data_IF_194669487160
#
_entry.id   IF_194669487160
#
_cell.length_a   1.000
_cell.length_b   1.000
_cell.length_c   1.000
_cell.angle_alpha   90.00
_cell.angle_beta   90.00
_cell.angle_gamma   90.00
#
_symmetry.space_group_name_H-M   'P 1'
#
loop_
_entity.id
_entity.type
_entity.pdbx_description
1 polymer ?
#
# COMPACT_ATOMS: atom_id res chain seq x y z
N UNK A 1 31.92 -19.03 -26.09
CA UNK A 1 32.56 -18.47 -24.82
C UNK A 1 31.94 -20.17 -24.62
N UNK A 2 33.60 -20.78 -23.85
CA UNK A 2 33.44 -22.08 -23.57
C UNK A 2 32.90 -22.24 -22.11
N UNK A 3 31.97 -23.49 -21.49
CA UNK A 3 31.04 -23.40 -20.32
C UNK A 3 32.07 -23.01 -19.09
N UNK A 4 33.52 -23.42 -19.30
CA UNK A 4 34.27 -22.67 -18.00
C UNK A 4 34.06 -21.21 -18.13
N UNK A 5 33.78 -20.57 -18.86
CA UNK A 5 34.02 -19.08 -19.09
C UNK A 5 32.90 -18.29 -18.06
N UNK A 6 31.26 -19.60 -18.69
CA UNK A 6 30.34 -18.75 -18.02
C UNK A 6 30.28 -19.26 -16.83
N UNK A 7 30.61 -20.28 -16.46
CA UNK A 7 30.46 -20.90 -15.08
C UNK A 7 31.68 -19.61 -13.72
N UNK A 8 32.91 -19.47 -14.24
CA UNK A 8 33.48 -18.70 -13.86
C UNK A 8 32.86 -17.50 -13.63
N UNK A 9 32.07 -16.78 -15.11
CA UNK A 9 31.37 -15.44 -14.75
C UNK A 9 30.24 -15.33 -13.64
N UNK A 10 29.21 -16.59 -13.35
CA UNK A 10 28.75 -17.07 -12.53
C UNK A 10 28.95 -16.65 -11.57
N UNK A 11 29.98 -17.33 -11.26
CA UNK A 11 30.69 -17.39 -9.63
C UNK A 11 31.29 -16.20 -9.25
N UNK A 12 31.78 -15.02 -10.01
CA UNK A 12 31.86 -14.22 -10.10
C UNK A 12 31.14 -13.18 -9.79
N UNK A 13 29.67 -13.24 -10.48
CA UNK A 13 29.05 -12.64 -10.46
C UNK A 13 27.81 -12.66 -9.07
N UNK A 14 28.06 -14.20 -8.45
CA UNK A 14 27.68 -14.19 -7.17
C UNK A 14 28.28 -13.45 -6.42
N UNK A 15 29.80 -14.08 -6.30
CA UNK A 15 31.13 -13.55 -5.52
C UNK A 15 30.47 -11.85 -5.16
N UNK A 16 30.09 -10.82 -5.84
CA UNK A 16 29.78 -9.52 -6.02
C UNK A 16 28.36 -9.58 -4.91
N UNK A 17 27.52 -10.30 -5.42
CA UNK A 17 26.16 -10.42 -4.97
C UNK A 17 26.51 -10.31 -3.55
N UNK A 18 26.91 -11.75 -3.22
CA UNK A 18 27.38 -12.05 -1.49
C UNK A 18 27.97 -10.60 -0.97
N UNK A 19 29.29 -10.45 -1.39
CA UNK A 19 29.62 -8.85 -0.77
C UNK A 19 29.24 -7.57 -0.82
N UNK A 20 28.35 -7.70 -1.44
CA UNK A 20 27.12 -6.05 -1.38
C UNK A 20 26.22 -6.56 -0.54
N UNK A 21 25.64 -7.88 -0.16
CA UNK A 21 24.88 -8.09 0.54
C UNK A 21 25.73 -8.44 2.06
N UNK A 22 26.41 -8.80 2.01
CA UNK A 22 27.67 -8.69 3.60
C UNK A 22 27.48 -6.99 4.04
N UNK A 23 27.84 -6.52 3.31
CA UNK A 23 28.52 -5.03 3.24
C UNK A 23 27.41 -4.13 3.71
N UNK A 24 26.03 -4.48 3.51
CA UNK A 24 24.87 -4.02 3.67
C UNK A 24 24.03 -4.56 5.05
N UNK A 25 24.49 -6.07 5.05
CA UNK A 25 24.16 -6.35 6.64
C UNK A 25 25.18 -5.84 7.47
N UNK A 26 26.29 -5.74 7.18
CA UNK A 26 27.30 -4.87 8.40
C UNK A 26 27.10 -3.52 8.36
N UNK A 27 26.81 -2.63 7.77
CA UNK A 27 26.29 -1.36 7.64
C UNK A 27 24.60 -1.46 9.16
N UNK A 28 24.05 -2.37 8.57
CA UNK A 28 22.78 -2.43 8.87
C UNK A 28 23.48 -2.56 10.99
N UNK A 29 24.15 -3.37 11.18
CA UNK A 29 24.54 -3.41 12.39
C UNK A 29 25.41 -2.81 12.97
N UNK A 30 25.96 -2.09 12.17
CA UNK A 30 26.60 -0.71 12.92
C UNK A 30 25.65 0.16 13.45
N UNK A 31 24.47 0.76 12.27
CA UNK A 31 23.43 1.33 12.13
C UNK A 31 22.73 0.89 13.81
N UNK A 32 22.00 -0.10 13.90
CA UNK A 32 21.51 -0.68 14.89
C UNK A 32 22.11 -0.29 16.49
N UNK A 33 23.25 -0.62 16.18
CA UNK A 33 24.30 -1.07 17.93
C UNK A 33 24.70 0.64 18.16
N UNK A 34 25.08 1.54 17.04
CA UNK A 34 25.89 2.68 17.43
C UNK A 34 24.92 4.08 17.19
N UNK A 35 24.11 3.96 16.72
CA UNK A 35 22.96 5.26 16.85
C UNK A 35 22.64 5.48 17.55
N UNK A 36 22.02 6.72 17.98
CA UNK A 36 20.63 7.15 18.88
C UNK A 36 19.69 5.76 18.27
N UNK A 37 19.15 5.39 19.62
CA UNK A 37 17.88 4.63 19.39
C UNK A 37 17.08 4.97 18.16
N UNK A 38 16.12 6.12 18.46
CA UNK A 38 15.26 6.76 17.26
C UNK A 38 15.78 6.54 15.77
N UNK A 39 16.47 7.13 15.36
CA UNK A 39 17.66 7.46 14.20
C UNK A 39 18.27 5.79 14.09
N UNK A 40 18.99 4.54 14.79
CA UNK A 40 18.72 3.34 14.61
C UNK A 40 17.83 2.63 13.81
N UNK A 41 16.53 3.13 14.63
CA UNK A 41 15.00 2.26 14.04
C UNK A 41 14.82 3.16 12.70
N UNK A 42 14.68 3.99 12.07
CA UNK A 42 14.30 4.66 11.30
C UNK A 42 15.74 4.15 10.22
N UNK A 43 16.38 4.24 10.18
CA UNK A 43 17.90 3.47 9.19
C UNK A 43 17.52 2.02 8.72
N UNK A 44 17.10 1.19 10.26
CA UNK A 44 17.11 -0.28 10.20
C UNK A 44 15.56 -0.15 9.35
N UNK A 45 14.66 0.55 9.50
CA UNK A 45 13.09 0.75 8.51
C UNK A 45 13.56 0.65 6.76
N UNK A 46 14.37 1.53 6.67
CA UNK A 46 14.78 2.12 5.40
C UNK A 46 16.17 1.23 4.63
N UNK A 47 16.34 0.71 5.46
CA UNK A 47 17.65 -0.33 5.10
C UNK A 47 16.73 -1.64 4.47
N UNK A 48 15.55 -2.68 5.13
CA UNK A 48 14.78 -3.53 4.49
C UNK A 48 15.44 -4.37 5.30
N UNK A 49 16.92 -4.75 5.87
CA UNK A 49 17.32 -5.85 6.71
C UNK A 49 16.61 -6.15 8.45
N UNK A 50 15.24 -5.70 8.32
CA UNK A 50 15.08 -5.16 9.62
C UNK A 50 14.00 -7.09 9.78
N UNK A 51 13.92 -7.36 11.17
CA UNK A 51 13.35 -8.71 11.54
C UNK A 51 12.43 -7.77 12.74
N UNK A 52 11.33 -8.82 13.03
CA UNK A 52 10.64 -8.54 14.03
C UNK A 52 11.51 -8.15 15.15
N UNK A 53 12.91 -8.88 15.78
CA UNK A 53 13.55 -9.16 16.91
C UNK A 53 14.31 -7.76 17.12
N UNK A 54 14.44 -6.98 16.29
CA UNK A 54 15.94 -5.89 15.55
C UNK A 54 15.17 -4.65 16.19
N UNK A 55 13.37 -4.70 15.76
CA UNK A 55 12.41 -3.65 16.18
C UNK A 55 12.76 -3.23 17.52
N UNK A 56 12.13 -4.25 18.13
CA UNK A 56 11.94 -4.86 20.00
C UNK A 56 13.17 -4.49 20.70
N UNK A 57 14.61 -4.77 19.63
CA UNK A 57 15.57 -4.62 20.72
C UNK A 57 16.25 -2.82 20.36
N UNK A 58 15.61 -2.60 19.31
CA UNK A 58 16.12 -1.08 19.38
C UNK A 58 14.91 -0.46 20.50
N UNK A 59 13.90 -0.22 20.71
CA UNK A 59 12.69 -0.09 21.19
C UNK A 59 12.96 -0.47 22.76
N UNK A 60 13.74 -1.56 22.82
CA UNK A 60 14.05 -2.10 24.38
C UNK A 60 15.17 -0.92 24.73
N UNK A 61 15.76 -0.54 23.75
CA UNK A 61 17.18 0.67 23.97
C UNK A 61 16.26 1.95 23.99
N UNK A 62 15.44 2.35 24.07
CA UNK A 62 14.48 3.38 24.40
C UNK A 62 14.10 4.40 22.79
N UNK A 63 13.98 3.52 21.63
CA UNK A 63 13.15 4.12 20.61
C UNK A 63 12.23 4.53 20.64
N UNK A 64 11.34 5.42 20.35
CA UNK A 64 9.77 5.57 20.38
C UNK A 64 9.39 4.94 19.24
N UNK A 65 8.30 4.04 19.52
CA UNK A 65 7.13 3.59 17.98
C UNK A 65 6.91 4.62 17.69
N UNK A 66 6.58 5.80 18.15
CA UNK A 66 5.65 6.94 17.47
C UNK A 66 6.71 7.53 17.27
N UNK A 67 7.90 7.70 17.06
CA UNK A 67 8.91 8.97 16.60
C UNK A 67 8.29 9.83 15.75
N UNK A 68 8.68 11.03 15.99
CA UNK A 68 8.35 12.37 14.92
C UNK A 68 6.79 11.61 13.94
N UNK A 69 6.03 11.47 15.26
CA UNK A 69 4.45 11.56 14.65
C UNK A 69 3.89 10.01 14.07
N UNK A 70 4.35 9.05 14.63
CA UNK A 70 4.66 7.93 13.90
C UNK A 70 5.16 7.45 12.70
N UNK A 71 6.40 8.27 12.71
CA UNK A 71 7.20 8.00 10.82
C UNK A 71 7.87 6.74 11.43
N UNK A 72 8.16 6.02 11.91
CA UNK A 72 8.63 4.44 11.96
C UNK A 72 7.31 3.41 10.96
N UNK A 73 6.16 3.73 11.54
CA UNK A 73 4.72 3.05 11.31
C UNK A 73 4.55 3.59 9.82
N UNK A 74 4.65 4.61 9.67
CA UNK A 74 4.23 5.52 7.90
C UNK A 74 5.55 5.00 7.38
N UNK A 75 6.77 4.63 7.35
CA UNK A 75 7.95 4.45 6.47
C UNK A 75 7.31 3.03 6.19
N UNK A 76 7.34 2.33 7.14
CA UNK A 76 7.28 0.47 7.52
C UNK A 76 6.05 0.21 6.11
N UNK A 77 5.08 1.14 6.41
CA UNK A 77 4.03 1.12 5.68
C UNK A 77 4.08 1.20 4.29
N UNK A 78 4.50 2.18 3.83
CA UNK A 78 4.75 3.28 2.35
C UNK A 78 6.01 1.96 2.15
N UNK A 79 6.89 1.70 2.43
CA UNK A 79 8.11 1.05 1.55
C UNK A 79 7.73 -0.45 1.80
N UNK A 80 9.10 -1.13 1.00
CA UNK A 80 8.64 -3.12 0.54
C UNK A 80 9.44 -3.10 1.91
N UNK A 81 9.03 -2.76 3.41
CA UNK A 81 9.27 -3.25 4.74
C UNK A 81 8.40 -4.96 4.59
N UNK A 82 9.27 -5.75 5.29
CA UNK A 82 8.66 -7.10 5.50
C UNK A 82 7.68 -7.03 6.70
N UNK A 83 6.47 -7.43 6.58
CA UNK A 83 5.24 -7.59 7.59
C UNK A 83 5.66 -7.67 9.06
N UNK A 84 6.94 -8.28 8.92
CA UNK A 84 7.28 -8.79 10.79
C UNK A 84 7.87 -7.21 11.12
N UNK A 85 8.00 -6.20 10.10
CA UNK A 85 8.39 -5.17 10.99
C UNK A 85 7.38 -4.09 11.29
N UNK A 86 6.51 -4.13 10.34
CA UNK A 86 5.18 -3.62 10.71
C UNK A 86 4.36 -4.32 12.29
N UNK A 87 4.70 -5.66 12.24
CA UNK A 87 3.86 -6.40 13.26
C UNK A 87 4.51 -6.34 14.58
N UNK A 88 6.27 -5.81 14.16
CA UNK A 88 7.25 -5.37 15.11
C UNK A 88 6.85 -4.38 15.74
N UNK A 89 6.58 -3.32 15.32
CA UNK A 89 6.30 -1.64 15.77
C UNK A 89 4.73 -1.95 16.46
N UNK A 90 3.91 -2.77 15.90
CA UNK A 90 2.27 -2.89 16.75
C UNK A 90 2.47 -3.59 18.02
N UNK A 91 3.30 -4.06 17.79
CA UNK A 91 3.06 -5.22 19.31
C UNK A 91 4.60 -4.44 20.39
N UNK A 92 5.32 -3.14 19.62
CA UNK A 92 6.29 -2.64 20.69
C UNK A 92 5.71 -1.05 20.96
N UNK A 93 3.88 -0.95 20.68
CA UNK A 93 2.18 -0.28 21.10
C UNK A 93 2.60 1.24 19.90
N UNK A 94 3.42 0.51 18.99
CA UNK A 94 3.44 1.96 18.05
C UNK A 94 1.54 2.09 17.51
N UNK A 95 1.08 3.44 17.71
CA UNK A 95 -0.50 3.96 17.45
C UNK A 95 -1.11 3.87 16.15
N UNK A 96 -1.73 2.48 15.83
CA UNK A 96 -2.15 2.73 14.55
C UNK A 96 -3.19 3.79 14.04
N UNK A 97 -3.55 3.98 14.97
CA UNK A 97 -4.88 5.21 14.43
C UNK A 97 -3.76 6.87 14.39
N UNK A 98 -2.75 7.05 14.26
CA UNK A 98 -2.30 8.39 14.11
C UNK A 98 -3.01 9.48 13.06
N UNK A 99 -3.45 10.27 13.24
CA UNK A 99 -3.71 11.11 12.15
C UNK A 99 -3.08 12.15 12.15
N UNK A 100 -2.21 12.25 10.54
CA UNK A 100 -1.51 13.15 9.52
C UNK A 100 -1.84 14.35 9.55
N UNK A 101 -1.08 15.20 9.65
CA UNK A 101 -1.58 16.69 9.40
C UNK A 101 -2.75 16.83 8.24
N UNK A 102 -2.91 16.30 6.86
CA UNK A 102 -3.68 16.03 6.13
C UNK A 102 -4.84 15.03 6.48
N UNK A 103 -4.89 14.61 7.35
CA UNK A 103 -6.05 13.84 7.66
C UNK A 103 -5.88 12.43 7.50
N UNK A 104 -4.66 12.13 6.78
CA UNK A 104 -4.64 10.76 6.57
C UNK A 104 -4.13 9.96 7.55
N UNK A 105 -4.39 8.63 7.37
CA UNK A 105 -4.03 7.68 8.93
C UNK A 105 -3.04 6.25 8.31
N UNK A 106 -1.88 5.72 8.70
CA UNK A 106 -1.10 4.60 8.49
C UNK A 106 -1.78 3.51 7.58
N UNK A 107 -3.26 3.42 7.93
CA UNK A 107 -3.81 2.44 6.96
C UNK A 107 -4.60 2.64 5.87
N UNK A 108 -4.40 4.79 5.54
CA UNK A 108 -4.90 4.90 4.62
C UNK A 108 -3.60 4.82 3.66
N UNK A 109 -2.38 5.15 4.03
CA UNK A 109 -0.73 4.97 3.33
C UNK A 109 -0.81 3.57 2.70
N UNK A 110 -0.99 2.40 3.44
CA UNK A 110 -1.07 1.04 3.60
C UNK A 110 -1.67 0.74 1.92
N UNK A 111 -3.01 1.61 2.42
CA UNK A 111 -3.83 1.32 0.84
C UNK A 111 -3.39 1.86 -0.45
N UNK A 112 -3.34 3.27 -0.15
CA UNK A 112 -2.44 3.89 -1.29
C UNK A 112 -1.49 3.32 -2.03
N UNK A 113 0.07 2.79 -1.04
CA UNK A 113 0.54 2.19 -1.48
C UNK A 113 0.38 0.02 -2.37
N UNK A 114 -0.64 0.39 -1.86
CA UNK A 114 -1.29 -1.52 -2.76
C UNK A 114 -0.56 -2.00 -1.35
N UNK A 115 -0.09 -1.96 -0.46
CA UNK A 115 0.18 -3.29 0.49
C UNK A 115 -0.84 -3.87 1.56
N UNK A 116 -1.17 -4.74 0.47
CA UNK A 116 -2.37 -5.86 1.63
C UNK A 116 -2.09 -6.22 2.75
N UNK A 117 -1.10 -6.67 2.80
CA UNK A 117 -0.78 -7.47 4.36
C UNK A 117 -0.18 -6.19 5.24
N UNK A 118 0.19 -5.03 4.60
CA UNK A 118 0.09 -3.99 6.02
C UNK A 118 -1.16 -3.55 6.28
N UNK A 119 -2.36 -3.17 5.55
CA UNK A 119 -3.54 -3.44 5.18
C UNK A 119 -4.47 -4.18 6.47
N UNK A 120 -3.84 -5.72 6.36
CA UNK A 120 -4.48 -6.64 7.33
C UNK A 120 -3.97 -6.74 8.75
N UNK A 121 -2.41 -6.53 8.74
CA UNK A 121 -1.51 -6.09 9.52
C UNK A 121 -2.72 -4.75 11.05
N UNK A 122 -2.63 -3.76 9.95
CA UNK A 122 -3.36 -2.64 10.35
C UNK A 122 -4.72 -2.82 10.95
N UNK A 123 -5.46 -3.55 10.26
CA UNK A 123 -6.64 -3.55 10.57
C UNK A 123 -7.00 -5.02 11.95
N UNK A 124 -6.14 -5.79 12.06
CA UNK A 124 -6.13 -6.92 12.39
C UNK A 124 -5.82 -6.31 14.09
N UNK A 125 -5.12 -5.12 14.37
CA UNK A 125 -4.62 -4.29 15.45
C UNK A 125 -5.48 -3.56 16.23
N UNK A 126 -6.66 -3.03 14.79
CA UNK A 126 -7.80 -2.36 15.08
C UNK A 126 -7.54 -0.95 14.40
N UNK A 127 -7.20 -0.68 13.22
CA UNK A 127 -6.89 0.56 13.08
C UNK A 127 -8.66 1.09 12.29
N UNK A 128 -8.79 1.93 12.33
CA UNK A 128 -10.19 2.97 11.76
C UNK A 128 -10.12 2.72 10.47
N UNK A 129 -11.13 1.45 10.16
CA UNK A 129 -11.84 1.61 8.78
C UNK A 129 -12.47 2.50 7.67
N UNK A 130 -13.08 3.09 8.99
CA UNK A 130 -14.36 4.58 7.96
C UNK A 130 -13.61 5.96 7.44
N UNK A 131 -12.32 5.68 8.12
CA UNK A 131 -11.59 6.64 7.47
C UNK A 131 -12.09 7.51 6.23
N UNK A 132 -11.71 8.52 6.55
CA UNK A 132 -12.64 9.36 4.90
C UNK A 132 -11.45 10.60 4.78
N UNK A 133 -10.75 10.79 3.59
CA UNK A 133 -9.96 12.11 3.15
C UNK A 133 -11.05 13.40 3.16
N UNK A 134 -10.29 14.48 2.91
CA UNK A 134 -11.31 15.80 2.87
C UNK A 134 -12.20 15.60 1.71
N UNK A 135 -11.84 15.38 0.78
CA UNK A 135 -13.19 15.16 -0.24
C UNK A 135 -14.30 14.36 0.03
N UNK A 136 -13.85 13.39 1.09
CA UNK A 136 -15.38 12.48 1.64
C UNK A 136 -14.86 11.38 0.74
N UNK A 137 -13.75 10.88 0.48
CA UNK A 137 -13.68 9.79 -0.12
C UNK A 137 -12.89 9.03 0.86
N UNK A 138 -13.93 7.33 0.56
CA UNK A 138 -13.40 6.72 1.74
C UNK A 138 -12.13 5.52 0.95
N UNK A 139 -11.47 4.31 1.67
CA UNK A 139 -10.33 3.81 1.49
C UNK A 139 -10.59 3.10 -0.01
N UNK A 140 -11.57 2.43 0.01
CA UNK A 140 -12.06 2.05 -1.60
C UNK A 140 -12.04 2.69 -2.41
N UNK A 141 -12.34 4.02 -2.57
CA UNK A 141 -12.34 5.15 -3.41
C UNK A 141 -10.93 5.50 -3.73
N UNK A 142 -10.01 5.35 -2.88
CA UNK A 142 -8.56 5.97 -2.76
C UNK A 142 -8.24 4.44 -3.35
N UNK A 143 -8.29 3.49 -2.85
CA UNK A 143 -6.95 2.32 -3.68
C UNK A 143 -7.33 2.37 -5.04
N UNK A 144 -8.48 2.37 -5.30
CA UNK A 144 -9.51 2.11 -6.82
C UNK A 144 -8.51 3.33 -7.48
N UNK A 145 -8.18 4.66 -6.93
CA UNK A 145 -7.40 6.22 -7.35
C UNK A 145 -6.09 5.79 -7.65
N UNK A 146 -5.03 4.63 -6.74
CA UNK A 146 -4.11 4.76 -6.81
C UNK A 146 -3.99 3.35 -7.54
N UNK A 147 -4.82 2.74 -7.73
CA UNK A 147 -4.85 1.38 -8.83
C UNK A 147 -4.53 0.63 -8.08
N UNK A 148 -4.44 0.61 -6.82
CA UNK A 148 -4.05 -0.48 -6.09
C UNK A 148 -5.15 -1.59 -5.60
N UNK A 149 -5.85 -2.96 -7.03
CA UNK A 149 -6.88 -3.07 -7.44
C UNK A 149 -6.79 -4.42 -6.65
N UNK A 150 -5.96 -4.95 -6.00
CA UNK A 150 -5.72 -6.50 -5.08
C UNK A 150 -6.03 -5.96 -3.75
N UNK A 151 -6.04 -4.36 -3.24
CA UNK A 151 -6.38 -3.46 -1.93
C UNK A 151 -7.69 -3.66 -2.29
N UNK A 152 -8.41 -2.95 -2.98
CA UNK A 152 -9.75 -2.67 -3.28
C UNK A 152 -10.25 -3.92 -2.93
N UNK A 153 -10.36 -5.23 -3.65
CA UNK A 153 -10.97 -6.75 -3.43
C UNK A 153 -11.11 -6.93 -2.35
N UNK A 154 -9.61 -7.11 -1.60
CA UNK A 154 -9.45 -6.69 -0.14
C UNK A 154 -10.58 -5.94 0.96
N UNK A 155 -10.21 -4.81 0.36
CA UNK A 155 -11.59 -3.66 0.99
C UNK A 155 -12.88 -4.57 1.06
N UNK A 156 -12.94 -4.78 -0.22
CA UNK A 156 -14.04 -5.30 -0.35
C UNK A 156 -15.07 -6.74 0.00
N UNK A 157 -14.17 -7.96 0.07
CA UNK A 157 -14.34 -9.18 -0.16
C UNK A 157 -14.20 -9.28 1.65
N UNK A 158 -12.95 -8.87 1.99
CA UNK A 158 -12.71 -9.19 4.06
C UNK A 158 -13.74 -8.10 4.81
N UNK A 159 -13.53 -6.84 4.35
CA UNK A 159 -13.99 -5.53 5.20
C UNK A 159 -15.54 -5.45 4.72
N UNK A 160 -15.83 -6.02 3.85
CA UNK A 160 -17.18 -5.45 3.10
C UNK A 160 -17.65 -3.74 2.61
N UNK A 161 -16.90 -3.01 2.51
CA UNK A 161 -16.84 -1.99 1.85
C UNK A 161 -17.92 -2.02 0.51
N UNK A 162 -18.47 -1.08 0.47
CA UNK A 162 -19.53 -0.72 -0.31
C UNK A 162 -19.24 -0.26 -1.46
N UNK A 163 -19.20 -0.82 -3.18
CA UNK A 163 -18.85 -0.77 -4.00
C UNK A 163 -19.90 0.55 -4.77
N UNK A 164 -20.68 0.74 -4.30
CA UNK A 164 -21.35 1.92 -4.90
C UNK A 164 -21.02 3.26 -3.61
N UNK A 165 -20.36 3.13 -2.88
CA UNK A 165 -20.04 4.33 -1.89
C UNK A 165 -19.59 5.97 -2.76
N UNK A 166 -19.84 6.64 -2.31
CA UNK A 166 -19.88 8.13 -3.02
C UNK A 166 -18.64 8.92 -2.24
N UNK A 167 -17.94 9.89 -3.44
CA UNK A 167 -17.04 10.78 -2.23
C UNK A 167 -17.87 11.94 -1.91
N UNK A 168 -17.94 13.09 -1.68
CA UNK A 168 -18.65 14.34 -1.12
C UNK A 168 -18.93 14.84 -2.96
N UNK A 169 -18.71 14.76 -3.65
CA UNK A 169 -19.01 14.89 -5.37
C UNK A 169 -19.52 14.26 -5.91
N UNK A 170 -19.73 12.72 -5.09
CA UNK A 170 -20.88 11.93 -6.36
C UNK A 170 -19.93 11.07 -6.70
N UNK A 171 -18.57 11.26 -6.73
CA UNK A 171 -17.67 10.29 -7.72
C UNK A 171 -17.65 9.05 -6.60
N UNK A 172 -18.40 7.56 -7.64
CA UNK A 172 -18.43 6.72 -7.34
C UNK A 172 -17.12 5.67 -7.74
N UNK A 173 -16.44 4.51 -7.38
CA UNK A 173 -15.65 3.39 -7.75
C UNK A 173 -15.91 3.07 -8.85
N UNK A 174 -17.06 3.36 -9.50
CA UNK A 174 -16.55 3.04 -10.85
C UNK A 174 -16.70 4.00 -11.51
N UNK A 175 -16.72 5.24 -10.99
CA UNK A 175 -15.92 6.86 -12.10
C UNK A 175 -14.43 6.90 -11.78
N UNK A 176 -14.21 6.22 -10.39
CA UNK A 176 -12.70 6.11 -10.38
C UNK A 176 -12.12 5.16 -11.13
N UNK A 177 -12.83 3.84 -11.26
CA UNK A 177 -11.93 2.88 -12.17
C UNK A 177 -12.27 3.54 -13.46
N UNK A 178 -12.98 4.12 -14.13
CA UNK A 178 -13.15 4.29 -15.64
C UNK A 178 -12.06 5.78 -16.29
N UNK A 179 -12.20 5.91 -15.02
CA UNK A 179 -10.55 7.09 -15.33
C UNK A 179 -9.66 6.50 -15.41
N UNK A 180 -9.62 5.87 -14.24
CA UNK A 180 -7.49 4.99 -14.07
C UNK A 180 -7.18 3.74 -14.68
N UNK A 181 -8.26 3.11 -14.74
CA UNK A 181 -8.86 1.86 -15.79
C UNK A 181 -7.84 1.76 -16.96
N UNK A 182 -6.64 1.80 -17.27
CA UNK A 182 -6.02 1.82 -18.47
C UNK A 182 -5.82 0.55 -19.41
N UNK A 183 -5.67 -0.53 -18.98
CA UNK A 183 -5.03 -2.05 -18.89
C UNK A 183 -5.53 -3.40 -18.62
N UNK A 184 -6.17 -2.85 -17.39
CA UNK A 184 -6.53 -4.23 -16.63
C UNK A 184 -7.78 -4.41 -16.37
N UNK A 185 -8.80 -4.44 -16.88
CA UNK A 185 -10.28 -4.40 -17.27
C UNK A 185 -10.65 -6.02 -16.39
N UNK A 186 -10.06 -6.90 -15.86
CA UNK A 186 -10.35 -8.15 -15.08
C UNK A 186 -10.95 -7.53 -13.31
N UNK A 187 -10.01 -6.45 -13.04
CA UNK A 187 -11.14 -5.64 -11.79
C UNK A 187 -12.48 -4.86 -12.17
N UNK A 188 -12.70 -4.38 -13.19
CA UNK A 188 -14.06 -3.95 -13.99
C UNK A 188 -14.62 -4.93 -13.85
N UNK A 189 -14.54 -6.15 -14.76
CA UNK A 189 -15.74 -7.18 -15.07
C UNK A 189 -15.86 -7.88 -14.01
N UNK A 190 -14.56 -7.90 -12.06
CA UNK A 190 -15.10 -8.38 -11.37
C UNK A 190 -16.22 -7.92 -10.15
N UNK A 191 -16.30 -6.33 -10.72
CA UNK A 191 -16.51 -5.20 -9.71
C UNK A 191 -18.00 -5.44 -10.53
N UNK A 192 -18.60 -5.19 -11.82
CA UNK A 192 -19.34 -5.26 -12.55
C UNK A 192 -20.77 -5.73 -12.04
N UNK A 193 -20.80 -7.09 -11.19
CA UNK A 193 -22.21 -7.29 -10.98
C UNK A 193 -23.01 -6.85 -9.48
N UNK A 194 -22.05 -5.83 -9.00
CA UNK A 194 -22.13 -5.36 -8.13
C UNK A 194 -22.28 -3.98 -7.86
N UNK A 195 -22.69 -3.46 -9.35
CA UNK A 195 -21.91 -1.64 -9.63
C UNK A 195 -23.71 -1.17 -10.12
N UNK A 196 -23.97 -0.14 -9.77
CA UNK A 196 -25.21 0.80 -10.11
C UNK A 196 -24.40 1.60 -11.03
N UNK A 197 -25.28 0.96 -12.66
CA UNK A 197 -24.45 2.14 -13.69
C UNK A 197 -25.19 3.03 -13.81
N UNK A 198 -26.69 3.71 -12.95
CA UNK A 198 -27.36 4.75 -13.35
C UNK A 198 -26.46 6.16 -12.53
N UNK A 199 -25.63 5.72 -11.90
CA UNK A 199 -25.50 6.95 -10.85
C UNK A 199 -24.39 7.93 -11.57
N UNK A 200 -25.02 9.14 -11.31
CA UNK A 200 -24.30 10.47 -11.86
C UNK A 200 -23.40 10.91 -10.82
N UNK A 201 -22.35 12.16 -10.86
CA UNK A 201 -21.45 12.89 -10.00
C UNK A 201 -22.60 14.03 -9.84
N UNK A 202 -22.01 15.02 -9.17
CA UNK A 202 -22.73 16.38 -8.80
C UNK A 202 -23.26 17.42 -10.17
N UNK A 203 -22.32 16.96 -11.09
CA UNK A 203 -22.09 17.81 -12.14
C UNK A 203 -22.51 17.41 -13.48
N UNK A 204 -23.01 15.96 -12.74
CA UNK A 204 -23.91 15.38 -13.97
C UNK A 204 -23.00 14.10 -14.96
N UNK A 205 -22.45 14.23 -14.63
CA UNK A 205 -21.29 12.98 -15.34
C UNK A 205 -21.68 11.60 -14.58
N UNK A 206 -21.75 10.49 -15.79
CA UNK A 206 -21.59 9.29 -15.03
C UNK A 206 -20.38 8.75 -15.16
N UNK A 207 -20.24 7.42 -15.42
CA UNK A 207 -18.97 6.48 -15.70
C UNK A 207 -18.05 6.39 -16.65
N UNK A 208 -19.57 6.85 -18.12
CA UNK A 208 -19.08 7.49 -19.76
C UNK A 208 -18.13 8.22 -19.42
N UNK A 209 -18.45 9.44 -19.04
CA UNK A 209 -18.33 10.37 -19.17
C UNK A 209 -16.41 10.56 -18.50
N UNK A 210 -16.12 9.89 -17.57
CA UNK A 210 -14.79 9.23 -16.53
C UNK A 210 -14.05 8.73 -17.53
N UNK A 211 -14.35 7.89 -18.20
CA UNK A 211 -13.92 6.90 -19.41
C UNK A 211 -13.71 7.14 -20.93
N UNK A 212 -12.86 8.15 -20.81
CA UNK A 212 -12.53 9.47 -22.01
C UNK A 212 -12.10 8.24 -22.91
N UNK A 213 -11.00 7.50 -22.68
CA UNK A 213 -10.39 6.21 -23.37
C UNK A 213 -11.40 4.88 -24.09
N UNK A 214 -10.66 5.37 -25.12
CA UNK A 214 -11.19 4.49 -26.27
C UNK A 214 -11.43 3.23 -25.97
N UNK A 215 -10.71 2.39 -25.33
CA UNK A 215 -10.61 0.61 -24.24
C UNK A 215 -11.53 0.81 -23.57
N UNK A 216 -11.47 1.67 -22.79
CA UNK A 216 -12.80 1.54 -21.61
C UNK A 216 -14.27 1.47 -22.25
N UNK A 217 -14.25 2.22 -23.09
CA UNK A 217 -15.88 2.02 -23.92
C UNK A 217 -16.03 0.91 -24.98
N UNK A 218 -14.93 0.67 -25.34
CA UNK A 218 -14.75 -0.69 -26.52
C UNK A 218 -14.95 -1.75 -25.09
N UNK A 219 -14.29 -1.74 -24.09
CA UNK A 219 -15.14 -3.27 -22.71
C UNK A 219 -16.42 -3.38 -22.70
N UNK A 220 -16.98 -1.76 -22.61
CA UNK A 220 -18.39 -1.77 -21.95
C UNK A 220 -19.36 -1.97 -23.31
N UNK A 221 -19.02 -1.80 -24.42
CA UNK A 221 -19.64 -1.80 -25.43
C UNK A 221 -19.40 -3.98 -25.54
N UNK A 222 -18.59 -4.43 -25.45
CA UNK A 222 -18.36 -5.39 -25.44
C UNK A 222 -19.14 -6.49 -24.52
N UNK A 223 -19.56 -5.85 -23.31
CA UNK A 223 -20.09 -6.66 -22.36
C UNK A 223 -21.70 -6.43 -22.76
N UNK A 224 -21.77 -5.39 -23.45
CA UNK A 224 -23.41 -5.14 -24.09
C UNK A 224 -24.16 -4.23 -23.07
N UNK A 225 -23.31 -3.22 -22.31
CA UNK A 225 -23.88 -2.17 -21.16
C UNK A 225 -23.73 -0.53 -21.45
N UNK A 226 -22.69 -0.79 -22.42
CA UNK A 226 -22.86 0.49 -23.20
C UNK A 226 -23.38 0.42 -25.35
N UNK A 227 -24.56 1.39 -26.01
CA UNK A 227 -24.86 1.55 -26.83
C UNK A 227 -24.05 2.35 -27.71
#
# INVERSE_FOLDING_TARGET
>A
MAYSDLMLWLACAAAVLIAVYVTGYLIFLFQKHVLAPDKALMCCLISGFVRKKDIQDIIRRGADPDFDNGLPLLTAVRGTVREQAIRGLIECGADVNIVYPNGSSPLFHAVLSGNTKAVECLAAAGAALDCKIKDGSNLLLCAVGAQAYKTARLLVEKYGFDVNSKNNDGVTVLMAASEFCRWDFSFLKWLQPSLDMNVSDKEGRNHASYGQNNNYLRFWRFLGLLK
#
